data_IF_787032494257
#
_entry.id   IF_787032494257
#
_cell.length_a   1.000
_cell.length_b   1.000
_cell.length_c   1.000
_cell.angle_alpha   90.00
_cell.angle_beta   90.00
_cell.angle_gamma   90.00
#
_symmetry.space_group_name_H-M   'P 1'
#
loop_
_entity.id
_entity.type
_entity.pdbx_description
1 polymer ?
#
# COMPACT_ATOMS: atom_id res chain seq x y z
N UNK A 1 1.50 -1.26 12.50
CA UNK A 1 0.23 -2.68 12.16
C UNK A 1 -0.91 -1.68 11.69
N UNK A 2 -2.02 -1.91 11.46
CA UNK A 2 -3.24 -1.57 10.75
C UNK A 2 -4.42 -1.75 11.33
N UNK A 3 -5.29 -0.81 11.10
CA UNK A 3 -6.01 -0.35 12.45
C UNK A 3 -7.44 -0.46 11.88
N UNK A 4 -8.07 -0.16 10.96
CA UNK A 4 -9.35 -0.36 10.21
C UNK A 4 -9.97 1.21 10.83
N UNK A 5 -9.12 2.16 11.72
CA UNK A 5 -9.80 2.74 12.26
C UNK A 5 -10.29 4.10 12.43
N UNK A 6 -10.22 4.67 10.77
CA UNK A 6 -10.74 5.31 10.12
C UNK A 6 -12.05 5.72 10.05
N UNK A 7 -12.67 5.19 9.86
CA UNK A 7 -14.14 4.79 9.86
C UNK A 7 -14.99 5.75 8.37
N UNK A 8 -15.84 5.67 8.46
CA UNK A 8 -16.85 6.07 7.37
C UNK A 8 -16.10 7.28 6.38
N UNK A 9 -15.58 8.54 7.49
CA UNK A 9 -14.98 9.49 6.91
C UNK A 9 -13.47 9.19 5.90
N UNK A 10 -13.02 7.99 6.46
CA UNK A 10 -11.51 7.68 5.86
C UNK A 10 -10.49 8.92 6.22
N UNK A 11 -10.43 9.24 7.27
CA UNK A 11 -9.60 10.30 7.73
C UNK A 11 -9.04 9.72 9.07
N UNK A 12 -8.28 10.27 9.57
CA UNK A 12 -7.49 10.28 10.76
C UNK A 12 -8.59 10.63 12.13
N UNK A 13 -8.58 10.43 13.06
CA UNK A 13 -9.57 10.56 14.27
C UNK A 13 -9.18 10.00 15.47
N UNK A 14 -10.18 10.63 16.68
CA UNK A 14 -9.42 10.79 17.68
C UNK A 14 -8.70 9.25 17.99
N UNK A 15 -9.63 8.49 18.19
CA UNK A 15 -8.68 7.00 17.99
C UNK A 15 -7.56 6.96 17.48
N UNK A 16 -7.47 6.97 16.10
CA UNK A 16 -6.13 7.04 15.58
C UNK A 16 -5.04 7.68 15.82
N UNK A 17 -5.69 9.02 16.19
CA UNK A 17 -4.50 9.88 17.31
C UNK A 17 -4.16 8.98 18.98
N UNK A 18 -4.48 8.69 19.19
CA UNK A 18 -4.41 8.06 20.80
C UNK A 18 -3.79 6.79 20.71
N UNK A 19 -4.13 5.96 19.53
CA UNK A 19 -3.14 4.83 18.80
C UNK A 19 -1.86 5.32 19.08
N UNK A 20 -1.64 6.18 18.01
CA UNK A 20 -0.43 6.42 17.88
C UNK A 20 0.58 7.36 18.37
N UNK A 21 0.25 8.00 19.46
CA UNK A 21 0.65 8.19 20.42
C UNK A 21 1.03 7.37 21.23
N UNK A 22 0.26 6.85 21.90
CA UNK A 22 1.01 5.63 23.04
C UNK A 22 2.06 4.45 21.86
N UNK A 23 1.70 4.52 20.88
CA UNK A 23 3.03 3.81 20.40
C UNK A 23 4.79 4.65 19.69
N UNK A 24 4.13 5.99 19.71
CA UNK A 24 5.31 6.80 19.82
C UNK A 24 5.62 7.57 21.18
N UNK A 25 5.35 7.40 22.43
CA UNK A 25 5.84 6.53 23.94
C UNK A 25 6.97 5.51 23.88
N UNK A 26 7.01 4.61 22.94
CA UNK A 26 7.57 3.61 23.03
C UNK A 26 9.54 4.16 22.40
N UNK A 27 10.13 3.31 22.63
CA UNK A 27 12.00 3.67 22.89
C UNK A 27 12.09 3.32 21.51
N UNK A 28 11.37 3.80 20.21
CA UNK A 28 11.83 3.50 18.76
C UNK A 28 12.85 4.91 17.86
N UNK A 29 13.62 3.68 17.02
CA UNK A 29 14.16 4.73 16.05
C UNK A 29 13.38 5.66 15.05
N UNK A 30 12.40 4.59 14.74
CA UNK A 30 11.12 5.45 13.76
C UNK A 30 9.80 4.53 14.12
N UNK A 31 8.23 5.59 14.09
CA UNK A 31 7.24 5.03 13.65
C UNK A 31 7.09 5.15 12.09
N UNK A 32 6.29 4.06 11.88
CA UNK A 32 6.07 3.81 10.41
C UNK A 32 4.49 3.10 10.41
N UNK A 33 3.93 3.97 10.20
CA UNK A 33 2.55 3.62 9.66
C UNK A 33 1.70 3.18 8.45
N UNK A 34 1.01 1.88 8.94
CA UNK A 34 0.16 1.00 8.39
C UNK A 34 1.51 -0.28 8.02
N UNK A 35 0.63 -1.25 8.38
CA UNK A 35 1.84 -2.05 7.93
C UNK A 35 0.80 -3.41 7.75
N UNK A 36 0.65 -4.36 6.74
CA UNK A 36 0.07 -5.55 6.27
C UNK A 36 -0.10 -7.01 8.01
N UNK A 37 -0.90 -7.53 8.09
CA UNK A 37 -0.96 -8.73 8.89
C UNK A 37 -0.88 -9.60 7.65
N UNK A 38 0.63 -10.81 8.17
CA UNK A 38 1.03 -11.03 6.97
C UNK A 38 0.08 -12.66 6.84
N UNK A 39 -0.95 -12.43 7.68
CA UNK A 39 -2.05 -13.70 7.86
C UNK A 39 -3.00 -13.55 6.95
N UNK A 40 -3.70 -14.93 5.77
CA UNK A 40 -4.94 -15.13 5.38
C UNK A 40 -6.28 -15.45 6.14
N UNK A 41 -6.85 -14.39 6.85
CA UNK A 41 -8.12 -14.83 7.72
C UNK A 41 -8.94 -15.08 7.33
N UNK A 42 -9.28 -16.22 7.93
CA UNK A 42 -10.58 -16.92 7.75
C UNK A 42 -11.85 -15.78 7.66
N UNK A 43 -13.45 -15.89 6.70
CA UNK A 43 -14.15 -15.38 6.30
C UNK A 43 -15.04 -14.59 8.10
N UNK A 44 -14.95 -15.73 8.37
CA UNK A 44 -15.63 -15.14 10.25
C UNK A 44 -14.86 -13.99 10.73
N UNK A 45 -13.65 -13.59 10.39
CA UNK A 45 -12.74 -12.82 10.63
C UNK A 45 -12.53 -11.55 9.92
N UNK A 46 -13.64 -11.21 8.65
CA UNK A 46 -13.05 -10.51 7.72
C UNK A 46 -13.27 -9.26 8.27
N UNK A 47 -13.14 -8.56 9.83
CA UNK A 47 -13.65 -7.32 10.67
C UNK A 47 -11.65 -7.42 10.82
N UNK A 48 -11.13 -8.47 10.80
CA UNK A 48 -9.42 -8.47 11.34
C UNK A 48 -8.52 -8.14 10.09
N UNK A 49 -9.34 -7.57 8.95
CA UNK A 49 -8.32 -7.31 7.67
C UNK A 49 -7.93 -6.30 7.65
N UNK A 50 -7.13 -6.24 8.84
CA UNK A 50 -5.72 -4.55 9.20
C UNK A 50 -5.20 -4.10 7.91
N UNK A 51 -5.48 -3.56 7.41
CA UNK A 51 -4.78 -2.41 6.51
C UNK A 51 -5.18 -1.56 7.24
N UNK A 52 -4.14 -0.33 7.49
CA UNK A 52 -3.34 0.71 8.18
C UNK A 52 -2.84 1.46 7.03
N UNK A 53 -2.85 1.28 5.70
CA UNK A 53 -1.79 1.97 4.71
C UNK A 53 -2.86 3.25 4.43
N UNK A 54 -2.23 4.23 4.17
CA UNK A 54 -2.66 5.75 3.77
C UNK A 54 -3.08 5.35 1.71
N UNK A 55 -4.33 5.48 1.73
CA UNK A 55 -4.86 5.00 0.18
C UNK A 55 -4.77 6.67 -0.39
N UNK A 56 -4.24 6.67 -1.26
CA UNK A 56 -3.82 8.01 -2.20
C UNK A 56 -5.20 8.13 -3.36
N UNK A 57 -5.75 7.47 -2.97
CA UNK A 57 -7.17 7.27 -4.32
C UNK A 57 -8.57 6.52 -3.47
N UNK A 58 -9.14 7.91 -2.88
CA UNK A 58 -10.68 7.45 -2.24
C UNK A 58 -11.63 6.88 -3.26
N UNK A 59 -11.48 6.75 -3.94
CA UNK A 59 -12.18 5.73 -5.22
C UNK A 59 -11.75 4.39 -4.85
N UNK A 60 -10.43 4.08 -4.43
CA UNK A 60 -9.89 2.96 -4.69
C UNK A 60 -9.40 2.91 -3.67
N UNK A 61 -9.84 2.42 -2.51
CA UNK A 61 -10.09 1.68 -1.45
C UNK A 61 -9.56 -0.15 -0.98
N UNK A 62 -8.29 -0.23 -0.52
CA UNK A 62 -8.16 -1.63 -0.29
C UNK A 62 -9.17 -2.16 0.55
N UNK A 63 -10.10 -1.58 1.85
CA UNK A 63 -10.99 -1.83 2.97
C UNK A 63 -11.66 -0.71 2.77
N UNK A 64 -13.48 -0.48 3.16
CA UNK A 64 -14.36 0.50 3.66
C UNK A 64 -13.60 1.47 4.66
N UNK A 65 -12.75 1.25 5.39
CA UNK A 65 -12.39 1.87 6.46
C UNK A 65 -11.13 2.52 6.69
N UNK A 66 -9.83 2.14 5.57
CA UNK A 66 -8.63 2.39 5.13
C UNK A 66 -9.23 4.20 5.01
N UNK A 67 -7.66 4.94 6.03
CA UNK A 67 -7.25 6.29 5.49
C UNK A 67 -7.04 6.71 4.22
N UNK A 68 -7.66 7.89 3.86
CA UNK A 68 -7.30 8.22 2.49
C UNK A 68 -7.34 9.60 2.42
N UNK A 69 -6.68 9.75 1.17
CA UNK A 69 -6.96 11.28 0.65
C UNK A 69 -8.23 11.24 -0.02
N UNK A 70 -8.99 12.44 0.40
CA UNK A 70 -10.32 12.65 0.10
C UNK A 70 -10.84 12.97 -1.27
N UNK A 71 -9.58 13.80 -1.93
CA UNK A 71 -9.29 13.77 -3.35
C UNK A 71 -8.25 14.63 -3.73
N UNK A 72 -8.07 15.70 -4.78
CA UNK A 72 -7.12 16.25 -5.08
C UNK A 72 -6.19 16.75 -3.98
N UNK A 73 -4.83 17.14 -3.75
CA UNK A 73 -4.48 18.17 -2.79
C UNK A 73 -3.46 18.87 -3.49
N UNK A 74 -3.43 20.11 -3.57
CA UNK A 74 -2.87 21.08 -4.12
C UNK A 74 -1.58 21.64 -3.15
N UNK A 75 -2.57 22.76 -2.52
CA UNK A 75 -0.95 23.18 -1.28
C UNK A 75 -2.22 23.40 0.41
N UNK A 76 -1.07 23.81 1.16
CA UNK A 76 -1.90 24.15 2.21
C UNK A 76 -2.63 25.26 2.51
N UNK A 77 -2.35 26.33 1.91
CA UNK A 77 -3.71 27.18 1.83
C UNK A 77 -5.16 26.78 1.54
N UNK A 78 -4.77 26.08 0.46
CA UNK A 78 -6.09 25.89 -0.23
C UNK A 78 -6.94 25.02 0.38
N UNK A 79 -6.47 23.73 1.71
CA UNK A 79 -6.58 22.93 2.17
C UNK A 79 -6.29 23.06 3.88
N UNK A 80 -6.91 23.97 4.39
CA UNK A 80 -6.07 23.88 6.01
C UNK A 80 -6.61 23.33 6.40
N UNK A 81 -7.90 22.87 6.76
CA UNK A 81 -8.80 21.94 7.77
C UNK A 81 -8.11 20.60 7.20
N UNK A 82 -8.26 19.95 5.68
CA UNK A 82 -7.37 18.65 6.08
C UNK A 82 -5.86 18.59 6.29
N UNK A 83 -5.05 19.60 6.08
CA UNK A 83 -3.94 19.73 6.52
C UNK A 83 -3.83 20.13 8.50
N UNK A 84 -4.39 20.16 9.00
CA UNK A 84 -4.38 20.22 10.40
C UNK A 84 -5.20 19.12 10.82
N UNK A 85 -6.15 17.84 10.28
CA UNK A 85 -6.59 17.04 10.76
C UNK A 85 -5.36 15.76 10.70
N UNK A 86 -4.66 16.12 9.21
CA UNK A 86 -3.21 14.92 9.18
C UNK A 86 -2.20 15.22 10.01
N UNK A 87 -1.82 16.76 10.71
CA UNK A 87 -0.64 17.42 11.30
C UNK A 87 -1.17 17.22 12.75
N UNK A 88 -2.71 17.19 13.20
CA UNK A 88 -2.93 16.31 14.81
C UNK A 88 -1.89 15.17 14.65
N UNK A 89 -2.50 14.51 13.66
CA UNK A 89 -2.19 12.66 13.77
C UNK A 89 -0.17 12.93 13.42
N UNK A 90 0.27 13.51 12.64
CA UNK A 90 1.58 13.77 12.69
C UNK A 90 1.98 14.40 14.16
N UNK A 91 1.79 15.45 15.17
CA UNK A 91 2.05 15.73 16.07
C UNK A 91 2.22 14.89 17.56
N UNK A 92 0.95 13.82 16.94
CA UNK A 92 0.96 12.74 17.96
C UNK A 92 1.91 11.68 17.68
N UNK A 93 2.22 11.31 16.51
CA UNK A 93 3.14 10.16 16.61
C UNK A 93 4.21 10.88 17.08
N UNK A 94 4.80 11.69 16.76
CA UNK A 94 6.00 12.20 17.18
C UNK A 94 6.55 13.39 17.87
N UNK A 95 5.24 13.62 19.41
CA UNK A 95 5.98 14.38 20.03
C UNK A 95 6.58 14.17 21.46
N UNK A 96 6.96 12.44 20.72
CA UNK A 96 7.95 11.65 22.40
C UNK A 96 9.61 11.43 21.73
N UNK A 97 9.44 12.12 20.35
CA UNK A 97 10.92 12.07 19.49
C UNK A 97 10.97 11.23 18.59
N UNK A 98 10.50 9.79 17.78
CA UNK A 98 10.84 9.03 17.13
C UNK A 98 10.12 9.91 15.76
N UNK A 99 10.95 10.24 14.59
CA UNK A 99 9.96 10.48 12.97
C UNK A 99 9.09 9.55 12.58
N UNK A 100 7.87 9.99 12.67
CA UNK A 100 7.09 9.03 11.71
C UNK A 100 7.16 9.21 10.67
N UNK A 101 6.71 8.01 9.84
CA UNK A 101 6.89 7.64 8.32
C UNK A 101 5.41 7.41 7.69
N UNK A 102 4.89 7.51 6.96
CA UNK A 102 3.62 7.67 6.77
C UNK A 102 3.71 6.02 5.30
N UNK A 103 3.20 5.06 5.57
CA UNK A 103 3.03 4.26 4.47
C UNK A 103 1.59 4.27 3.20
N UNK A 104 1.85 4.93 2.11
CA UNK A 104 0.96 5.56 1.55
C UNK A 104 0.86 4.23 0.25
N UNK A 105 -0.17 4.08 -0.26
CA UNK A 105 -0.57 3.00 -1.05
C UNK A 105 -1.74 2.72 -2.16
N UNK A 106 -1.77 2.23 -3.19
CA UNK A 106 -3.15 1.90 -4.22
C UNK A 106 -3.17 0.52 -3.95
N UNK A 107 -4.43 0.18 -4.12
CA UNK A 107 -4.57 -1.47 -4.09
C UNK A 107 -4.70 -2.32 -5.13
N UNK A 108 -4.93 -0.92 -6.92
CA UNK A 108 -5.07 -1.70 -7.81
C UNK A 108 -6.00 -2.64 -8.04
N UNK A 109 -5.48 -3.72 -8.98
CA UNK A 109 -6.77 -4.94 -8.69
C UNK A 109 -7.24 -5.38 -7.55
N UNK A 110 -6.79 -5.22 -6.10
CA UNK A 110 -7.31 -6.01 -5.15
C UNK A 110 -8.37 -4.82 -4.52
N UNK A 111 -8.97 -3.69 -5.43
CA UNK A 111 -9.71 -2.84 -4.65
C UNK A 111 -10.76 -3.82 -4.59
N UNK A 112 -11.30 -3.51 -3.26
CA UNK A 112 -12.84 -4.35 -3.12
C UNK A 112 -13.96 -3.72 -3.64
N UNK A 113 -15.11 -4.42 -3.88
CA UNK A 113 -16.16 -3.76 -5.13
C UNK A 113 -17.19 -2.95 -4.05
N UNK A 114 -17.08 -3.11 -2.83
CA UNK A 114 -18.06 -2.07 -2.15
C UNK A 114 -17.00 -1.14 -1.38
N UNK A 115 -15.67 -1.06 -1.72
CA UNK A 115 -14.69 0.45 -0.84
C UNK A 115 -14.20 1.69 -1.28
N UNK A 116 -14.74 2.11 -1.26
CA UNK A 116 -14.35 3.56 -1.64
C UNK A 116 -15.57 4.30 -2.70
N UNK A 117 -15.24 5.48 -3.48
CA UNK A 117 -16.51 6.18 -3.98
C UNK A 117 -17.01 5.22 -5.33
N UNK A 118 -15.97 4.75 -6.07
CA UNK A 118 -16.08 4.11 -6.83
C UNK A 118 -17.31 2.96 -7.61
N UNK A 119 -17.93 3.30 -8.29
CA UNK A 119 -19.56 3.06 -8.50
C UNK A 119 -18.99 1.09 -8.78
N UNK A 120 -20.17 0.42 -8.25
CA UNK A 120 -20.22 -0.64 -7.76
C UNK A 120 -20.07 -1.79 -9.24
N UNK A 121 -20.34 -1.30 -10.53
CA UNK A 121 -19.79 -1.87 -11.70
C UNK A 121 -18.80 -1.50 -12.78
N UNK A 122 -18.00 -0.64 -12.05
CA UNK A 122 -16.56 0.04 -11.91
C UNK A 122 -15.85 -1.05 -12.06
N UNK A 123 -14.65 -1.04 -13.53
CA UNK A 123 -13.60 -1.97 -13.32
C UNK A 123 -12.50 -1.45 -12.05
N UNK A 124 -11.88 -2.74 -11.62
CA UNK A 124 -10.75 -1.78 -11.20
C UNK A 124 -9.51 -1.20 -11.81
N UNK A 125 -8.67 -1.22 -11.61
CA UNK A 125 -7.60 -0.63 -12.69
C UNK A 125 -6.08 -1.51 -12.26
N UNK A 126 -5.26 -1.61 -12.88
CA UNK A 126 -4.40 -2.33 -12.81
C UNK A 126 -3.30 -2.16 -14.32
N UNK A 127 -1.99 -2.68 -13.90
CA UNK A 127 -1.18 -2.16 -15.34
C UNK A 127 -1.22 -3.28 -16.73
N UNK A 128 -2.29 -4.29 -15.77
CA UNK A 128 -2.81 -5.26 -17.54
C UNK A 128 -4.24 -5.56 -16.77
N UNK A 129 -5.03 -6.22 -17.72
CA UNK A 129 -6.66 -6.76 -17.31
C UNK A 129 -6.23 -8.53 -16.68
N UNK A 130 -5.46 -8.34 -15.84
CA UNK A 130 -5.52 -9.72 -15.28
C UNK A 130 -5.81 -9.85 -13.91
N UNK A 131 -7.17 -10.57 -13.72
CA UNK A 131 -7.82 -10.70 -12.16
C UNK A 131 -7.41 -11.35 -11.56
N UNK A 132 -7.63 -10.89 -10.00
CA UNK A 132 -6.93 -11.78 -8.75
C UNK A 132 -7.67 -13.18 -9.02
N UNK A 133 -6.79 -14.02 -8.74
CA UNK A 133 -7.20 -15.43 -8.01
C UNK A 133 -6.75 -15.70 -6.83
N UNK A 134 -8.19 -15.73 -6.18
CA UNK A 134 -7.65 -16.33 -4.64
C UNK A 134 -7.97 -17.74 -4.41
N UNK A 135 -6.82 -18.49 -4.65
CA UNK A 135 -6.46 -19.97 -4.20
C UNK A 135 -6.90 -20.85 -5.73
N UNK A 136 -6.75 -21.79 -5.35
CA UNK A 136 -6.47 -23.08 -6.52
C UNK A 136 -8.03 -23.87 -6.98
N UNK A 137 -8.29 -23.25 -7.97
CA UNK A 137 -9.70 -23.92 -8.11
C UNK A 137 -10.73 -23.02 -8.43
N UNK A 138 -12.04 -23.39 -9.61
CA UNK A 138 -13.28 -22.92 -9.86
C UNK A 138 -13.75 -21.68 -8.89
N UNK A 139 -13.78 -22.31 -7.88
CA UNK A 139 -14.87 -21.57 -6.46
C UNK A 139 -14.47 -20.75 -6.21
N UNK A 140 -12.95 -20.84 -5.47
CA UNK A 140 -12.05 -19.50 -5.38
C UNK A 140 -11.94 -18.44 -6.30
N UNK A 141 -12.19 -18.62 -7.60
CA UNK A 141 -11.92 -17.85 -8.88
C UNK A 141 -12.98 -17.11 -8.96
N UNK A 142 -14.80 -17.59 -8.70
CA UNK A 142 -15.79 -17.44 -8.52
C UNK A 142 -16.19 -15.99 -7.58
N UNK A 143 -15.91 -17.06 -6.01
CA UNK A 143 -15.56 -15.74 -5.18
C UNK A 143 -14.91 -14.51 -5.19
N UNK A 144 -13.49 -14.95 -5.62
CA UNK A 144 -12.73 -13.71 -5.91
C UNK A 144 -13.19 -12.69 -6.97
N UNK A 145 -13.97 -13.06 -7.80
CA UNK A 145 -14.07 -12.60 -9.13
C UNK A 145 -15.59 -11.64 -8.57
N UNK A 146 -16.29 -12.23 -7.54
CA UNK A 146 -17.26 -10.91 -6.87
C UNK A 146 -16.81 -10.09 -5.80
N UNK A 147 -15.38 -10.67 -5.11
CA UNK A 147 -15.12 -9.40 -4.14
C UNK A 147 -14.10 -8.36 -4.70
N UNK A 148 -13.75 -8.59 -5.94
CA UNK A 148 -12.96 -8.15 -6.62
C UNK A 148 -12.95 -8.12 -8.29
N UNK A 149 -13.63 -6.27 -8.60
CA UNK A 149 -14.03 -6.90 -9.83
C UNK A 149 -13.14 -6.61 -11.11
N UNK A 150 -13.13 -7.44 -11.98
CA UNK A 150 -12.10 -7.66 -12.68
C UNK A 150 -11.19 -6.30 -13.54
N UNK A 151 -9.99 -6.45 -13.51
CA UNK A 151 -9.39 -4.88 -13.72
C UNK A 151 -9.54 -4.72 -15.05
N UNK A 152 -9.55 -3.58 -15.66
CA UNK A 152 -9.21 -2.68 -16.57
C UNK A 152 -7.98 -2.27 -16.56
N UNK A 153 -7.10 -2.67 -17.69
CA UNK A 153 -5.91 -1.79 -17.88
C UNK A 153 -5.78 -0.46 -17.91
N UNK A 154 -4.56 0.01 -17.05
CA UNK A 154 -4.50 1.28 -17.29
C UNK A 154 -4.08 1.78 -18.30
N UNK A 155 -4.53 3.04 -18.92
CA UNK A 155 -4.11 4.21 -19.80
C UNK A 155 -2.90 4.95 -19.34
N UNK A 156 -2.51 5.73 -20.02
CA UNK A 156 -1.63 6.35 -19.72
C UNK A 156 -2.17 8.07 -19.02
N UNK A 157 -3.50 8.05 -18.85
CA UNK A 157 -4.06 9.17 -18.39
C UNK A 157 -4.23 8.42 -16.93
N UNK A 158 -4.30 7.34 -16.85
CA UNK A 158 -4.97 6.80 -15.73
C UNK A 158 -3.60 6.73 -14.52
N UNK A 159 -2.28 5.96 -15.55
CA UNK A 159 -0.91 6.57 -14.84
C UNK A 159 -0.54 7.27 -14.10
N UNK A 160 -0.47 8.79 -15.21
CA UNK A 160 -0.80 10.49 -15.10
C UNK A 160 -1.49 10.48 -13.51
N UNK A 161 -2.72 10.27 -13.54
CA UNK A 161 -3.62 10.91 -12.52
C UNK A 161 -3.47 10.24 -11.30
N UNK A 162 -3.04 8.55 -11.19
CA UNK A 162 -2.45 7.76 -9.75
C UNK A 162 -0.94 8.72 -9.86
N UNK A 163 -0.35 8.70 -10.16
CA UNK A 163 1.19 8.98 -10.12
C UNK A 163 0.92 10.57 -9.64
N UNK A 164 0.10 11.37 -9.78
CA UNK A 164 -0.67 12.62 -9.53
C UNK A 164 -1.09 11.90 -7.67
N UNK A 165 -1.96 11.11 -7.84
CA UNK A 165 -2.26 10.71 -5.93
C UNK A 165 -1.64 10.45 -5.09
N UNK A 166 -0.48 9.95 -5.48
CA UNK A 166 0.68 9.54 -4.84
C UNK A 166 1.52 11.02 -4.22
N UNK A 167 1.84 11.84 -5.57
CA UNK A 167 2.50 13.10 -5.22
C UNK A 167 1.57 14.10 -4.12
N UNK A 168 0.53 14.21 -4.31
CA UNK A 168 -0.40 14.82 -3.59
C UNK A 168 -0.63 14.29 -1.89
N UNK A 169 -0.64 13.13 -1.72
CA UNK A 169 -0.59 12.07 -0.70
C UNK A 169 0.51 12.57 -0.25
N UNK A 170 1.70 12.25 -0.69
CA UNK A 170 3.27 12.63 -0.39
C UNK A 170 3.19 14.34 0.04
N UNK A 171 2.71 15.03 -0.57
CA UNK A 171 3.09 16.13 0.07
C UNK A 171 1.74 16.85 0.64
N UNK A 172 0.66 16.28 0.99
CA UNK A 172 -0.33 16.69 2.06
C UNK A 172 0.78 16.17 4.00
N UNK A 173 1.25 14.73 3.42
CA UNK A 173 2.09 13.80 4.64
C UNK A 173 3.34 15.00 5.27
N UNK A 174 3.98 15.51 3.86
CA UNK A 174 4.63 16.84 4.64
C UNK A 174 4.28 18.05 5.11
N UNK A 175 3.87 18.42 4.52
CA UNK A 175 2.62 19.69 4.80
C UNK A 175 2.12 19.02 6.09
N UNK A 176 1.62 18.39 6.50
CA UNK A 176 0.93 17.92 8.09
C UNK A 176 2.38 17.53 8.68
N UNK A 177 3.27 17.53 8.44
CA UNK A 177 4.56 17.80 9.15
C UNK A 177 5.11 16.05 9.84
N UNK A 178 4.92 15.13 8.81
CA UNK A 178 5.45 13.88 9.02
C UNK A 178 7.06 13.81 8.53
N UNK A 179 7.63 13.02 9.08
CA UNK A 179 9.02 12.94 8.77
C UNK A 179 9.30 12.24 7.45
N UNK A 180 8.52 11.88 6.67
CA UNK A 180 8.60 10.64 5.41
C UNK A 180 7.48 10.51 5.02
N UNK A 181 7.18 9.29 3.85
CA UNK A 181 6.79 8.54 3.33
C UNK A 181 7.40 7.12 2.85
N UNK A 182 6.74 6.08 2.95
CA UNK A 182 6.73 4.70 2.38
C UNK A 182 6.24 4.45 1.22
N UNK A 183 6.60 4.17 -0.14
CA UNK A 183 5.44 3.86 -1.04
C UNK A 183 5.56 2.07 -1.16
N UNK A 184 4.11 1.85 -0.88
CA UNK A 184 3.81 0.65 -1.06
C UNK A 184 3.78 -0.53 -2.25
N UNK A 185 5.48 -0.96 -2.25
CA UNK A 185 5.56 -1.91 -3.57
C UNK A 185 5.86 -3.39 -3.18
N UNK A 186 4.54 -4.14 -2.68
CA UNK A 186 4.90 -5.30 -2.13
C UNK A 186 3.39 -5.82 -1.97
N UNK A 187 3.09 -6.91 -1.36
CA UNK A 187 1.73 -7.76 -1.27
C UNK A 187 1.07 -7.52 -2.32
N UNK A 188 1.01 -7.48 -3.47
CA UNK A 188 -0.30 -7.42 -4.74
C UNK A 188 -0.65 -6.03 -4.67
N UNK A 189 -0.25 -4.69 -4.04
CA UNK A 189 -0.64 -3.72 -4.38
C UNK A 189 -0.16 -3.30 -5.73
N UNK A 190 -0.62 -2.01 -6.33
CA UNK A 190 -0.46 -1.44 -7.49
C UNK A 190 1.07 -1.49 -7.63
N UNK A 191 2.09 -0.81 -7.03
CA UNK A 191 3.25 -0.52 -7.71
C UNK A 191 3.81 -1.64 -7.33
N UNK A 192 3.50 -3.35 -6.96
CA UNK A 192 3.89 -4.33 -7.01
C UNK A 192 3.11 -5.03 -7.88
N UNK A 193 2.15 -4.91 -8.57
CA UNK A 193 1.75 -5.35 -9.81
C UNK A 193 2.30 -4.38 -11.07
N UNK A 194 2.68 -3.00 -11.19
CA UNK A 194 3.52 -2.78 -12.10
C UNK A 194 4.93 -3.36 -12.45
N UNK A 195 5.52 -3.42 -10.83
CA UNK A 195 6.94 -4.39 -10.93
C UNK A 195 6.91 -6.12 -11.27
N UNK A 196 5.86 -6.56 -11.11
CA UNK A 196 5.92 -7.79 -11.29
C UNK A 196 5.56 -8.26 -12.30
N UNK A 197 6.19 -9.26 -13.16
CA UNK A 197 6.10 -9.72 -14.83
C UNK A 197 4.90 -10.53 -14.80
N UNK A 198 4.21 -11.26 -13.56
CA UNK A 198 3.14 -12.24 -14.01
C UNK A 198 1.65 -11.41 -14.01
N UNK A 199 1.70 -9.95 -13.44
CA UNK A 199 0.53 -9.04 -13.11
C UNK A 199 0.83 -7.71 -14.32
N UNK A 200 2.07 -7.48 -14.61
CA UNK A 200 2.46 -6.44 -15.85
C UNK A 200 3.02 -7.49 -17.28
N UNK A 201 1.64 -7.54 -18.36
CA UNK A 201 1.98 -7.71 -19.57
C UNK A 201 1.55 -6.89 -20.63
N UNK A 202 2.09 -5.69 -19.78
CA UNK A 202 2.44 -4.31 -20.62
C UNK A 202 3.66 -4.52 -21.65
N UNK A 203 3.15 -4.16 -23.07
CA UNK A 203 4.13 -3.75 -24.27
C UNK A 203 5.17 -2.75 -24.19
N UNK A 204 4.15 -1.03 -23.54
CA UNK A 204 4.68 -0.16 -23.81
C UNK A 204 5.89 0.34 -22.72
N UNK A 205 6.01 1.55 -22.22
CA UNK A 205 7.34 1.71 -21.89
C UNK A 205 7.06 1.53 -20.14
N UNK A 206 5.68 0.83 -19.27
CA UNK A 206 5.35 0.38 -18.45
C UNK A 206 5.90 -0.64 -18.36
N UNK A 207 6.38 -1.61 -19.27
CA UNK A 207 6.07 -2.84 -18.86
C UNK A 207 7.57 -3.83 -20.38
N UNK A 208 7.47 -5.27 -19.71
CA UNK A 208 8.71 -5.88 -20.51
C UNK A 208 9.64 -6.25 -19.40
N UNK A 209 10.39 -5.06 -19.98
CA UNK A 209 11.57 -5.39 -19.36
C UNK A 209 11.88 -5.00 -17.60
N UNK A 210 12.45 -5.37 -16.81
CA UNK A 210 13.00 -4.72 -14.92
C UNK A 210 12.76 -3.44 -15.47
N UNK A 211 13.25 -2.72 -15.74
CA UNK A 211 13.08 -1.42 -15.97
C UNK A 211 12.42 -0.36 -16.33
N UNK A 212 11.63 -0.99 -17.60
CA UNK A 212 10.08 -0.74 -17.86
C UNK A 212 8.98 -0.75 -17.11
N UNK A 213 9.53 -2.17 -16.06
CA UNK A 213 8.50 -2.33 -15.14
C UNK A 213 8.84 -1.39 -13.94
N UNK A 214 10.01 -0.73 -13.59
CA UNK A 214 10.37 -0.05 -12.41
C UNK A 214 9.92 1.38 -12.66
N UNK A 215 9.78 1.58 -14.22
CA UNK A 215 9.52 3.09 -14.61
C UNK A 215 8.03 3.85 -14.15
N UNK A 216 7.30 3.56 -13.56
CA UNK A 216 6.39 3.66 -12.54
C UNK A 216 6.64 4.25 -11.55
N UNK A 217 7.35 3.30 -10.74
CA UNK A 217 8.00 3.82 -9.32
C UNK A 217 8.74 4.99 -9.38
N UNK A 218 9.66 5.31 -10.64
CA UNK A 218 10.83 6.00 -10.68
C UNK A 218 10.00 7.07 -11.34
N UNK A 219 8.87 7.39 -11.67
CA UNK A 219 8.01 8.38 -12.70
C UNK A 219 7.37 9.19 -10.83
N UNK A 220 6.36 8.34 -9.72
CA UNK A 220 6.41 8.36 -8.77
C UNK A 220 7.56 9.20 -8.09
N UNK A 221 8.83 8.44 -8.12
CA UNK A 221 9.89 8.96 -7.04
C UNK A 221 10.24 10.48 -7.48
N UNK A 222 10.64 10.40 -8.61
CA UNK A 222 11.13 12.13 -9.35
C UNK A 222 9.62 13.05 -9.05
N UNK A 223 8.64 12.92 -9.22
CA UNK A 223 7.12 13.64 -8.85
C UNK A 223 7.68 14.14 -8.00
N UNK A 224 7.59 13.27 -6.51
CA UNK A 224 7.56 13.39 -5.45
C UNK A 224 8.55 14.25 -4.81
N UNK A 225 9.47 14.22 -5.24
CA UNK A 225 10.86 14.51 -5.08
C UNK A 225 10.99 16.16 -5.50
N UNK A 226 10.80 16.31 -6.32
CA UNK A 226 10.16 17.76 -6.76
C UNK A 226 9.34 18.65 -5.80
N UNK A 227 8.37 18.10 -5.33
CA UNK A 227 7.67 18.84 -4.37
C UNK A 227 7.72 18.69 -2.77
N UNK A 228 8.47 17.93 -2.07
CA UNK A 228 8.50 17.38 -0.64
C UNK A 228 10.43 18.19 -0.33
N UNK A 229 9.94 18.38 0.89
CA UNK A 229 11.29 19.22 1.47
C UNK A 229 12.29 17.94 1.28
N UNK A 230 13.82 18.10 0.91
CA UNK A 230 14.77 17.75 0.45
C UNK A 230 15.28 16.69 2.09
N UNK A 231 14.85 16.95 3.33
CA UNK A 231 15.07 16.10 4.48
C UNK A 231 13.64 15.28 4.47
N UNK A 232 12.52 15.25 3.95
CA UNK A 232 11.76 14.49 4.15
C UNK A 232 11.72 13.20 3.63
N UNK A 233 11.75 12.02 4.18
CA UNK A 233 12.30 10.59 3.79
C UNK A 233 11.23 10.14 2.59
N UNK A 234 12.09 9.26 1.73
CA UNK A 234 10.90 8.58 0.83
C UNK A 234 11.69 7.84 0.84
N UNK A 235 11.00 6.10 0.76
CA UNK A 235 11.42 4.86 0.91
C UNK A 235 10.63 3.87 0.29
N UNK A 236 11.18 2.94 0.21
CA UNK A 236 9.49 1.87 -0.60
C UNK A 236 9.83 0.64 0.15
N UNK A 237 8.95 -0.15 0.27
CA UNK A 237 8.54 -1.52 0.31
C UNK A 237 8.40 -2.74 -0.71
N UNK A 238 9.59 -3.96 -0.63
CA UNK A 238 9.64 -4.83 -1.90
C UNK A 238 9.25 -6.13 -0.97
N UNK A 239 8.20 -6.61 -2.01
CA UNK A 239 8.16 -8.30 -1.70
C UNK A 239 9.98 -9.13 -1.68
N UNK A 240 10.05 -9.65 -0.64
CA UNK A 240 11.32 -10.86 -0.70
C UNK A 240 10.99 -11.37 -2.14
N UNK A 241 12.22 -11.97 -2.65
CA UNK A 241 12.62 -12.48 -3.80
C UNK A 241 11.82 -14.34 -3.72
N UNK A 242 11.72 -14.37 -2.45
CA UNK A 242 10.86 -15.81 -2.12
C UNK A 242 9.10 -15.86 -2.68
N UNK A 243 8.76 -14.75 -2.72
CA UNK A 243 7.33 -14.45 -3.11
C UNK A 243 7.28 -13.55 -4.31
N UNK A 244 8.14 -13.13 -4.72
CA UNK A 244 7.91 -12.29 -6.22
C UNK A 244 8.14 -13.17 -7.05
N UNK A 245 7.47 -12.78 -7.94
CA UNK A 245 7.31 -13.93 -9.45
C UNK A 245 8.43 -13.11 -10.43
N UNK A 246 9.37 -12.33 -9.96
CA UNK A 246 10.51 -11.83 -11.00
C UNK A 246 11.52 -12.90 -10.35
N UNK A 247 12.93 -12.82 -10.97
CA UNK A 247 13.95 -13.46 -11.03
C UNK A 247 14.52 -12.44 -9.94
N UNK A 248 15.58 -13.04 -8.89
CA UNK A 248 15.97 -12.45 -8.24
C UNK A 248 17.15 -10.96 -9.12
N UNK A 249 17.47 -11.37 -10.38
CA UNK A 249 18.13 -10.24 -11.10
C UNK A 249 17.27 -9.20 -11.55
N UNK A 250 15.88 -9.62 -11.81
CA UNK A 250 15.36 -8.36 -12.55
C UNK A 250 14.89 -7.67 -10.93
N UNK A 251 14.68 -8.30 -10.28
CA UNK A 251 14.56 -7.72 -8.66
C UNK A 251 15.79 -6.79 -8.28
N UNK A 252 16.80 -7.13 -8.54
CA UNK A 252 18.13 -6.63 -8.00
C UNK A 252 18.11 -5.41 -9.36
N UNK A 253 17.92 -5.93 -10.38
CA UNK A 253 17.93 -4.38 -11.44
C UNK A 253 17.18 -3.58 -10.74
N UNK A 254 15.69 -3.97 -10.72
CA UNK A 254 15.10 -2.20 -10.11
C UNK A 254 15.55 -1.77 -8.94
N UNK A 255 16.14 -2.81 -7.79
CA UNK A 255 16.51 -2.42 -6.68
C UNK A 255 17.96 -0.81 -7.24
N UNK A 256 18.64 -1.53 -7.63
CA UNK A 256 19.31 -0.74 -8.51
C UNK A 256 18.99 0.54 -8.94
N UNK A 257 18.02 0.92 -9.73
CA UNK A 257 17.12 1.36 -10.47
C UNK A 257 17.04 2.70 -9.34
N UNK A 258 15.94 1.93 -8.91
CA UNK A 258 15.50 2.59 -7.48
C UNK A 258 16.12 3.45 -5.86
N UNK A 259 17.37 3.04 -5.71
CA UNK A 259 18.60 3.03 -5.28
C UNK A 259 19.04 4.33 -6.21
N UNK A 260 19.60 4.44 -7.28
CA UNK A 260 20.10 5.43 -8.03
C UNK A 260 19.36 6.66 -8.80
N UNK A 261 18.00 6.26 -8.48
CA UNK A 261 16.67 7.64 -8.39
C UNK A 261 16.76 8.12 -6.92
N UNK A 262 17.16 7.72 -5.88
CA UNK A 262 17.50 7.99 -4.40
C UNK A 262 16.57 8.18 -3.60
N UNK A 263 15.72 6.85 -3.33
CA UNK A 263 15.52 6.51 -2.18
C UNK A 263 15.71 6.76 -1.21
N UNK A 264 15.57 6.67 0.51
CA UNK A 264 16.00 6.84 1.43
C UNK A 264 16.40 5.45 2.10
N UNK A 265 15.85 4.13 2.16
CA UNK A 265 15.27 3.09 2.61
C UNK A 265 14.82 2.02 2.07
N UNK A 266 14.87 0.95 2.00
CA UNK A 266 14.14 0.25 1.49
C UNK A 266 13.92 -1.10 2.74
N UNK A 267 12.44 -1.49 2.48
CA UNK A 267 12.06 -2.43 3.72
C UNK A 267 11.55 -3.72 2.74
N UNK A 268 12.11 -4.82 2.94
CA UNK A 268 11.63 -6.33 2.64
C UNK A 268 10.96 -6.69 3.37
N UNK A 269 9.77 -6.99 2.36
CA UNK A 269 8.64 -7.87 3.11
C UNK A 269 8.72 -9.14 2.95
N UNK A 270 8.28 -10.78 3.84
CA UNK A 270 7.78 -11.60 3.50
C UNK A 270 6.26 -11.65 3.20
N UNK A 271 5.68 -13.00 2.55
CA UNK A 271 4.09 -13.16 2.43
C UNK A 271 3.62 -12.47 1.18
N UNK A 272 2.42 -13.25 0.79
CA UNK A 272 1.57 -12.74 -0.47
C UNK A 272 0.18 -13.26 -0.76
N UNK A 273 -0.52 -12.81 -1.20
CA UNK A 273 -1.99 -13.07 -0.78
C UNK A 273 -1.89 -14.55 -1.66
N UNK A 274 -1.22 -14.73 -2.96
CA UNK A 274 -1.40 -16.01 -3.63
C UNK A 274 -0.12 -16.95 -3.39
N UNK A 275 0.46 -16.85 -2.23
CA UNK A 275 1.53 -18.08 -1.62
C UNK A 275 0.28 -18.52 -0.48
N UNK A 276 -0.31 -20.04 -0.82
CA UNK A 276 -1.00 -20.70 0.52
C UNK A 276 -0.19 -21.09 1.47
N UNK A 277 1.29 -21.12 1.32
CA UNK A 277 2.31 -21.75 2.46
C UNK A 277 2.00 -21.29 4.05
N UNK A 278 1.62 -20.09 4.03
CA UNK A 278 1.26 -19.48 5.15
C UNK A 278 0.00 -19.72 5.92
N UNK A 279 -0.20 -21.26 5.86
CA UNK A 279 -1.45 -21.64 6.72
C UNK A 279 -0.26 -22.96 7.37
N UNK A 280 0.14 -22.61 8.99
CA UNK A 280 -0.28 -23.45 9.69
C UNK A 280 -0.78 -24.52 9.97
N UNK A 281 -1.99 -25.04 9.31
CA UNK A 281 -2.95 -26.44 9.98
C UNK A 281 -2.08 -26.90 11.20
N UNK A 282 -3.23 -26.57 12.38
CA UNK A 282 -2.56 -26.84 13.74
C UNK A 282 -2.54 -28.63 13.35
N UNK A 283 -0.88 -28.92 13.14
CA UNK A 283 -0.88 -30.60 12.95
C UNK A 283 -1.51 -31.01 14.64
N UNK A 284 -2.22 -31.66 14.73
CA UNK A 284 -2.93 -32.54 15.69
C UNK A 284 -2.00 -33.55 16.29
N UNK A 285 -0.79 -33.37 17.07
CA UNK A 285 -0.12 -34.25 17.83
C UNK A 285 -0.86 -34.76 18.77
N UNK A 286 -0.73 -36.27 18.36
CA UNK A 286 -0.83 -37.12 18.90
C UNK A 286 -0.65 -37.24 20.85
N UNK A 287 -1.75 -37.71 21.66
CA UNK A 287 -1.62 -37.50 22.83
C UNK A 287 -0.40 -38.58 23.45
N UNK A 288 0.51 -37.66 24.85
CA UNK A 288 1.63 -38.25 25.35
C UNK A 288 1.66 -38.92 26.13
N UNK A 289 1.66 -40.07 26.36
CA UNK A 289 0.65 -41.25 27.45
C UNK A 289 2.27 -40.84 28.50
N UNK A 290 1.85 -40.28 29.75
CA UNK A 290 2.07 -40.18 31.14
C UNK A 290 3.27 -41.68 31.70
N UNK A 291 4.28 -41.41 31.70
CA UNK A 291 5.11 -42.32 33.00
C UNK A 291 6.10 -41.22 33.47
#
# INVERSE_FOLDING_TARGET
>A
MAELMAGWSNTPNPTFVDLYDKWGQGAWGAVLTGTLHPHPIPFSHLSDNRKGNVQVDIDHLGTPFDPALPGPYTDKESNPDLVSLWAQYAAATQQHGPPAIVQICHPGRQSVRVAGRRGLFAPTIAPSAIPLTMGDGWLGHVLGGIVFPAPREMTQADIDAVTARFVDAARLMADAGFSGVQLHGAHGYLIDQFLNPKTNKRTDAYGGSPAHRAKFVLDILAAIRAVVPARFAVGIKLNSADHSAASFEDTMTQIGLLVEAGIDFLEVSGGSYEDPKVVPFPRFTHPFSQC
#
